data_IF_920136745609
#
_entry.id   IF_920136745609
#
_cell.length_a   1.000
_cell.length_b   1.000
_cell.length_c   1.000
_cell.angle_alpha   90.00
_cell.angle_beta   90.00
_cell.angle_gamma   90.00
#
_symmetry.space_group_name_H-M   'P 1'
#
loop_
_entity.id
_entity.type
_entity.pdbx_description
1 polymer ?
#
# COMPACT_ATOMS: atom_id res chain seq x y z
N UNK A 1 -15.59 25.33 36.78
CA UNK A 1 -14.36 25.41 35.78
C UNK A 1 -13.82 24.34 35.22
N UNK A 2 -14.11 24.35 34.00
CA UNK A 2 -13.72 23.41 33.10
C UNK A 2 -12.51 21.83 33.47
N UNK A 3 -13.67 21.26 32.95
CA UNK A 3 -12.85 20.06 32.70
C UNK A 3 -11.62 19.64 31.58
N UNK A 4 -10.40 18.87 31.97
CA UNK A 4 -9.42 18.60 31.35
C UNK A 4 -9.35 17.04 31.00
N UNK A 5 -10.13 16.32 30.64
CA UNK A 5 -9.92 15.23 30.03
C UNK A 5 -8.86 15.26 28.97
N UNK A 6 -7.37 14.79 29.71
CA UNK A 6 -6.61 14.55 28.56
C UNK A 6 -6.83 13.24 28.11
N UNK A 7 -7.29 13.31 26.80
CA UNK A 7 -7.81 12.36 25.72
C UNK A 7 -6.17 11.68 25.95
N UNK A 8 -5.62 10.76 26.37
CA UNK A 8 -4.82 9.69 26.13
C UNK A 8 -5.13 8.68 24.60
N UNK A 9 -5.57 9.65 23.78
CA UNK A 9 -5.46 8.80 22.55
C UNK A 9 -3.75 8.83 21.79
N UNK A 10 -2.75 8.37 22.87
CA UNK A 10 -1.79 8.13 22.27
C UNK A 10 -1.90 7.66 20.84
N UNK A 11 -2.61 8.38 19.63
CA UNK A 11 -2.20 7.72 18.31
C UNK A 11 -0.17 7.23 17.55
N UNK A 12 0.37 7.17 18.70
CA UNK A 12 1.51 6.38 18.21
C UNK A 12 1.49 5.28 17.41
N UNK A 13 0.37 4.65 16.84
CA UNK A 13 0.21 4.69 15.24
C UNK A 13 0.41 5.45 14.62
N UNK A 14 1.19 6.31 14.40
CA UNK A 14 1.60 7.03 13.62
C UNK A 14 2.05 6.09 12.53
N UNK A 15 1.51 5.19 12.18
CA UNK A 15 1.56 4.06 11.04
C UNK A 15 2.98 4.89 9.70
N UNK A 16 4.11 4.04 10.40
CA UNK A 16 4.94 4.94 9.20
C UNK A 16 4.55 4.18 8.27
N UNK A 17 4.38 5.14 7.47
CA UNK A 17 3.39 4.78 5.60
C UNK A 17 4.54 3.83 5.44
N UNK A 18 4.88 2.97 5.43
CA UNK A 18 6.10 1.97 5.09
C UNK A 18 6.61 2.57 3.36
N UNK A 19 6.93 3.60 3.32
CA UNK A 19 7.09 3.51 1.47
C UNK A 19 7.58 2.67 0.87
N UNK A 20 6.92 1.37 -0.17
CA UNK A 20 7.08 0.20 -0.61
C UNK A 20 7.67 0.88 -2.41
N UNK A 21 8.53 0.15 -2.29
CA UNK A 21 9.14 0.96 -3.76
C UNK A 21 9.11 -0.61 -5.00
N UNK A 22 8.93 -0.26 -6.30
CA UNK A 22 9.43 -1.32 -7.00
C UNK A 22 10.70 -1.21 -8.08
N UNK A 23 11.74 -1.39 -8.39
CA UNK A 23 12.75 -1.26 -9.50
C UNK A 23 12.90 0.17 -9.09
N UNK A 24 13.07 0.55 -8.15
CA UNK A 24 13.39 1.92 -7.42
C UNK A 24 12.33 3.16 -7.79
N UNK A 25 10.75 2.52 -8.13
CA UNK A 25 9.43 3.48 -8.18
C UNK A 25 9.02 3.21 -6.85
N UNK A 26 7.92 4.24 -6.17
CA UNK A 26 6.98 4.27 -5.19
C UNK A 26 5.87 3.47 -5.66
N UNK A 27 5.58 2.44 -4.53
CA UNK A 27 4.22 1.63 -5.32
C UNK A 27 3.66 1.82 -4.05
N UNK A 28 1.93 1.13 -4.36
CA UNK A 28 0.80 1.79 -3.25
C UNK A 28 -0.15 0.36 -3.53
N UNK A 29 -0.87 -0.49 -2.31
CA UNK A 29 -1.87 -1.47 -2.64
C UNK A 29 -2.67 -0.92 -3.38
N UNK A 30 -3.24 -1.47 -4.51
CA UNK A 30 -5.16 -1.00 -5.07
C UNK A 30 -5.90 -2.29 -4.65
N UNK A 31 -7.07 -2.01 -4.34
CA UNK A 31 -7.93 -3.58 -4.83
C UNK A 31 -8.25 -3.84 -6.63
N UNK A 32 -7.51 -4.62 -7.19
CA UNK A 32 -8.23 -4.93 -8.23
C UNK A 32 -8.88 -5.50 -8.51
N UNK A 33 -10.36 -5.56 -9.58
CA UNK A 33 -11.58 -5.98 -9.17
C UNK A 33 -11.30 -6.60 -10.90
N UNK A 34 -11.75 -7.80 -11.35
CA UNK A 34 -11.74 -8.32 -12.49
C UNK A 34 -12.88 -9.38 -12.70
N UNK A 35 -13.95 -9.81 -13.57
CA UNK A 35 -14.99 -9.82 -14.06
C UNK A 35 -15.41 -11.74 -13.37
N UNK A 36 -14.12 -11.87 -12.84
CA UNK A 36 -14.39 -13.43 -12.38
C UNK A 36 -13.39 -13.29 -10.72
N UNK A 37 -12.72 -12.40 -10.38
CA UNK A 37 -11.96 -12.57 -9.11
C UNK A 37 -11.83 -10.94 -8.56
N UNK A 38 -11.43 -10.41 -7.20
CA UNK A 38 -10.69 -9.42 -6.81
C UNK A 38 -9.92 -9.76 -5.46
N UNK A 39 -8.24 -9.45 -6.03
CA UNK A 39 -7.54 -8.78 -5.41
C UNK A 39 -6.27 -7.74 -4.97
N UNK A 40 -5.44 -7.48 -3.78
CA UNK A 40 -4.69 -6.61 -3.99
C UNK A 40 -3.63 -6.71 -4.42
N UNK A 41 -3.33 -5.61 -5.83
CA UNK A 41 -2.53 -5.39 -6.71
C UNK A 41 -1.25 -4.85 -6.21
N UNK A 42 -0.04 -4.23 -6.58
CA UNK A 42 0.34 -3.02 -6.67
C UNK A 42 0.27 -2.17 -7.68
N UNK A 43 0.55 -1.07 -7.59
CA UNK A 43 0.30 0.38 -8.19
C UNK A 43 1.64 1.17 -8.40
N UNK A 44 1.94 1.58 -9.46
CA UNK A 44 3.33 2.65 -9.17
C UNK A 44 2.26 4.07 -9.07
N UNK A 45 2.96 4.92 -7.30
CA UNK A 45 1.98 6.04 -7.06
C UNK A 45 2.37 7.31 -8.32
N UNK A 46 3.16 7.10 -9.30
CA UNK A 46 3.44 8.27 -10.26
C UNK A 46 2.69 7.87 -11.46
N UNK A 47 2.46 7.31 -12.01
CA UNK A 47 1.91 6.82 -12.93
C UNK A 47 0.35 6.20 -12.98
N UNK A 48 -0.05 5.61 -11.78
CA UNK A 48 -1.25 5.04 -11.63
C UNK A 48 -0.97 3.53 -12.60
N UNK A 49 0.00 3.17 -13.02
CA UNK A 49 -0.13 1.74 -13.73
C UNK A 49 0.32 0.72 -12.63
N UNK A 50 -0.51 -0.53 -12.97
CA UNK A 50 -0.24 -1.78 -12.21
C UNK A 50 1.55 -2.25 -12.53
N UNK A 51 1.64 -2.51 -11.44
CA UNK A 51 3.20 -3.07 -11.29
C UNK A 51 2.74 -4.65 -12.31
N UNK A 52 3.85 -4.70 -12.71
CA UNK A 52 3.63 -5.96 -13.96
C UNK A 52 4.77 -7.05 -14.09
N UNK A 53 5.37 -7.95 -14.05
CA UNK A 53 6.63 -8.71 -13.33
C UNK A 53 6.28 -9.32 -15.28
N UNK A 54 6.61 -9.97 -15.97
CA UNK A 54 6.56 -10.87 -17.04
C UNK A 54 5.42 -10.65 -17.71
N UNK A 55 4.56 -9.48 -18.26
CA UNK A 55 3.25 -9.60 -18.53
C UNK A 55 2.17 -9.88 -17.40
N UNK A 56 2.55 -10.41 -16.42
CA UNK A 56 1.47 -10.96 -15.26
C UNK A 56 1.73 -9.78 -14.06
N UNK A 57 0.19 -8.86 -14.08
CA UNK A 57 -0.10 -8.29 -12.33
C UNK A 57 0.28 -8.92 -10.94
N UNK A 58 1.70 -7.97 -10.28
CA UNK A 58 1.77 -8.40 -9.58
C UNK A 58 0.72 -8.32 -8.31
N UNK A 59 0.36 -9.30 -7.05
CA UNK A 59 -0.36 -9.29 -6.29
C UNK A 59 0.29 -8.00 -5.12
N UNK A 60 -0.10 -7.38 -4.20
CA UNK A 60 0.70 -6.48 -3.40
C UNK A 60 1.97 -7.26 -2.58
N UNK A 61 1.20 -8.19 -2.30
CA UNK A 61 2.13 -9.06 -1.28
C UNK A 61 3.61 -9.42 -2.32
N UNK A 62 3.25 -10.07 -3.77
CA UNK A 62 3.90 -10.43 -4.57
C UNK A 62 5.13 -9.29 -4.78
N UNK A 63 5.05 -7.71 -4.88
CA UNK A 63 5.41 -6.78 -5.54
C UNK A 63 6.52 -6.37 -4.01
N UNK A 64 6.03 -6.21 -2.78
CA UNK A 64 6.87 -6.16 -1.63
C UNK A 64 7.81 -7.50 -1.23
N UNK A 65 7.39 -8.60 -1.57
CA UNK A 65 8.68 -9.23 -1.41
C UNK A 65 9.59 -9.36 -2.00
N UNK A 66 9.86 -9.02 -3.49
CA UNK A 66 10.66 -9.02 -4.74
C UNK A 66 11.36 -7.84 -3.95
N UNK A 67 11.29 -6.70 -3.00
CA UNK A 67 11.74 -6.01 -2.46
C UNK A 67 12.69 -6.48 -1.59
N UNK A 68 12.92 -7.78 -0.66
CA UNK A 68 14.12 -8.31 -0.11
C UNK A 68 14.74 -9.54 -0.36
#
# INVERSE_FOLDING_TARGET
MSKKVISKNNAENRQKSHDFFFQGQKIKPVKLILSNKSFLAAEFFENNKLVKLNDKILTWKQAISIQR
#
